data_IF_152930972683
#
_entry.id   IF_152930972683
#
_cell.length_a   1.000
_cell.length_b   1.000
_cell.length_c   1.000
_cell.angle_alpha   90.00
_cell.angle_beta   90.00
_cell.angle_gamma   90.00
#
_symmetry.space_group_name_H-M   'P 1'
#
loop_
_entity.id
_entity.type
_entity.pdbx_description
1 polymer ?
#
# COMPACT_ATOMS: atom_id res chain seq x y z
N UNK A 1 33.39 -23.91 -21.45
CA UNK A 1 32.51 -23.24 -22.22
C UNK A 1 31.30 -23.53 -22.36
N UNK A 2 30.72 -24.78 -22.72
CA UNK A 2 29.37 -25.32 -23.58
C UNK A 2 28.50 -25.25 -21.95
N UNK A 3 29.20 -25.46 -21.09
CA UNK A 3 27.88 -24.93 -19.91
C UNK A 3 27.48 -23.99 -19.13
N UNK A 4 28.22 -23.01 -19.46
CA UNK A 4 28.12 -21.17 -19.32
C UNK A 4 26.85 -21.21 -20.46
N UNK A 5 27.09 -21.39 -21.47
CA UNK A 5 26.22 -20.84 -22.55
C UNK A 5 24.82 -21.86 -22.57
N UNK A 6 24.69 -23.05 -22.04
CA UNK A 6 23.24 -23.21 -21.54
C UNK A 6 22.93 -23.27 -20.45
N UNK A 7 23.65 -22.87 -19.74
CA UNK A 7 22.65 -21.92 -18.11
C UNK A 7 22.25 -20.79 -18.88
N UNK A 8 22.96 -19.91 -19.74
CA UNK A 8 22.21 -18.48 -20.32
C UNK A 8 21.53 -18.73 -20.83
N UNK A 9 21.43 -19.51 -21.95
CA UNK A 9 19.96 -19.47 -22.71
C UNK A 9 19.08 -20.35 -21.93
N UNK A 10 19.10 -21.56 -20.97
CA UNK A 10 18.04 -21.82 -20.09
C UNK A 10 17.67 -20.46 -19.03
N UNK A 11 18.56 -19.64 -18.76
CA UNK A 11 18.05 -18.38 -18.12
C UNK A 11 17.02 -17.41 -18.90
N UNK A 12 17.66 -17.59 -19.54
CA UNK A 12 16.98 -16.44 -20.84
C UNK A 12 15.40 -17.01 -20.94
N UNK A 13 15.48 -18.41 -21.36
CA UNK A 13 14.09 -19.03 -21.60
C UNK A 13 13.16 -18.58 -19.86
N UNK A 14 13.66 -18.71 -19.04
CA UNK A 14 13.08 -18.70 -17.77
C UNK A 14 12.61 -17.00 -17.25
N UNK A 15 13.28 -16.36 -17.91
CA UNK A 15 12.86 -14.53 -18.03
C UNK A 15 11.83 -14.52 -19.00
N UNK A 16 11.89 -14.73 -20.22
CA UNK A 16 10.90 -15.13 -21.51
C UNK A 16 9.63 -15.73 -20.65
N UNK A 17 9.80 -16.45 -20.03
CA UNK A 17 8.40 -17.32 -19.98
C UNK A 17 7.64 -16.50 -18.16
N UNK A 18 9.21 -16.00 -17.49
CA UNK A 18 7.96 -15.12 -16.86
C UNK A 18 7.67 -13.83 -16.92
N UNK A 19 8.42 -13.27 -18.40
CA UNK A 19 7.60 -11.83 -18.75
C UNK A 19 6.41 -11.98 -19.37
N UNK A 20 6.14 -13.29 -19.90
CA UNK A 20 5.05 -13.67 -20.41
C UNK A 20 3.82 -14.40 -19.77
N UNK A 21 4.27 -14.60 -18.80
CA UNK A 21 3.31 -15.22 -17.54
C UNK A 21 2.86 -13.88 -17.00
N UNK A 22 3.91 -12.98 -16.57
CA UNK A 22 3.90 -11.44 -16.48
C UNK A 22 2.92 -10.66 -17.08
N UNK A 23 2.74 -10.63 -18.51
CA UNK A 23 1.96 -10.18 -19.74
C UNK A 23 0.37 -10.29 -19.40
N UNK A 24 0.33 -12.04 -19.15
CA UNK A 24 -0.46 -12.75 -19.03
C UNK A 24 -1.71 -12.80 -17.96
N UNK A 25 -0.89 -12.71 -16.61
CA UNK A 25 -1.48 -11.63 -15.70
C UNK A 25 -2.16 -10.22 -15.93
N UNK A 26 -3.47 -10.55 -15.63
CA UNK A 26 -4.15 -9.06 -15.81
C UNK A 26 -3.36 -8.23 -14.91
N UNK A 27 -3.52 -7.20 -15.05
CA UNK A 27 -3.09 -6.07 -14.12
C UNK A 27 -4.42 -6.25 -13.16
N UNK A 28 -3.62 -5.71 -11.89
CA UNK A 28 -4.05 -6.16 -10.49
C UNK A 28 -5.43 -5.38 -10.43
N UNK A 29 -6.38 -5.72 -10.16
CA UNK A 29 -7.64 -4.75 -9.70
C UNK A 29 -7.69 -3.67 -9.11
N UNK A 30 -7.25 -3.01 -10.33
CA UNK A 30 -6.88 -1.76 -9.67
C UNK A 30 -6.69 -0.57 -10.15
N UNK A 31 -5.80 -1.10 -11.29
CA UNK A 31 -4.67 -0.44 -12.46
C UNK A 31 -5.25 0.38 -12.96
N UNK A 32 -5.61 1.60 -13.14
CA UNK A 32 -6.06 2.76 -13.70
C UNK A 32 -5.11 2.88 -14.83
N UNK A 33 -5.65 2.87 -16.01
CA UNK A 33 -5.18 3.23 -17.56
C UNK A 33 -3.54 3.82 -17.29
N UNK A 34 -2.48 3.67 -17.82
CA UNK A 34 -0.99 3.55 -18.14
C UNK A 34 -1.06 5.08 -18.63
N UNK A 35 -1.29 6.22 -18.00
CA UNK A 35 -1.56 7.61 -17.92
C UNK A 35 -0.04 7.60 -16.82
N UNK A 36 1.02 8.24 -16.63
CA UNK A 36 1.31 8.70 -15.74
C UNK A 36 0.97 9.82 -15.09
N UNK A 37 0.91 9.49 -13.28
CA UNK A 37 0.77 11.03 -12.98
C UNK A 37 1.64 11.91 -12.59
N UNK A 38 1.09 12.72 -11.92
CA UNK A 38 1.98 13.80 -11.72
C UNK A 38 1.91 14.16 -10.37
N UNK A 39 2.89 14.62 -9.75
CA UNK A 39 3.50 14.77 -7.95
C UNK A 39 4.51 16.05 -8.12
N UNK A 40 4.34 16.77 -7.01
CA UNK A 40 5.57 17.76 -7.08
C UNK A 40 6.41 17.48 -6.09
N UNK A 41 7.73 17.74 -6.28
CA UNK A 41 8.44 17.39 -5.71
C UNK A 41 9.64 18.25 -4.88
N UNK A 42 9.93 19.06 -4.41
CA UNK A 42 10.52 19.83 -3.95
C UNK A 42 9.76 21.33 -5.13
N UNK A 43 8.72 21.24 -5.43
CA UNK A 43 8.05 22.24 -6.33
C UNK A 43 8.58 21.80 -7.95
N UNK A 44 8.69 20.92 -7.52
CA UNK A 44 8.66 20.32 -9.49
C UNK A 44 7.86 19.27 -9.83
N UNK A 45 6.96 19.75 -10.94
CA UNK A 45 6.86 18.28 -11.29
C UNK A 45 7.32 16.72 -11.72
N UNK A 46 7.00 15.77 -11.25
CA UNK A 46 7.52 14.56 -11.51
C UNK A 46 6.17 13.40 -11.56
N UNK A 47 6.66 13.15 -13.01
CA UNK A 47 5.99 11.97 -13.32
C UNK A 47 6.21 10.44 -12.74
N UNK A 48 4.91 9.87 -12.46
CA UNK A 48 4.99 8.65 -11.66
C UNK A 48 4.53 7.58 -12.66
N UNK A 49 5.34 6.63 -12.39
CA UNK A 49 4.71 5.23 -13.27
C UNK A 49 4.18 4.50 -11.93
N UNK A 50 3.18 3.76 -12.64
CA UNK A 50 2.73 2.66 -11.47
C UNK A 50 3.53 2.14 -10.84
N UNK A 51 3.53 1.11 -9.90
CA UNK A 51 4.51 0.05 -9.62
C UNK A 51 4.23 -1.24 -10.05
N UNK A 52 5.23 -1.82 -10.29
CA UNK A 52 5.46 -3.51 -10.69
C UNK A 52 4.78 -4.23 -9.44
N UNK A 53 3.41 -5.22 -9.43
CA UNK A 53 3.06 -6.16 -8.45
C UNK A 53 3.96 -6.69 -7.66
N UNK A 54 5.44 -6.62 -7.65
CA UNK A 54 6.28 -7.34 -6.73
C UNK A 54 6.64 -6.12 -5.60
N UNK A 55 7.03 -5.09 -6.42
CA UNK A 55 7.04 -4.41 -5.91
C UNK A 55 6.37 -3.13 -4.59
N UNK A 56 4.78 -3.80 -5.30
CA UNK A 56 3.72 -3.07 -4.67
C UNK A 56 3.34 -3.95 -3.91
N UNK A 57 3.43 -5.55 -3.63
CA UNK A 57 3.12 -6.01 -2.73
C UNK A 57 3.95 -5.74 -1.47
N UNK A 58 5.50 -5.50 -1.48
CA UNK A 58 6.18 -5.26 -0.20
C UNK A 58 6.29 -3.92 0.57
N UNK A 59 5.97 -2.97 -0.81
CA UNK A 59 5.57 -1.75 -0.08
C UNK A 59 4.24 -1.79 0.68
N UNK A 60 3.07 -2.64 0.82
CA UNK A 60 1.86 -3.02 1.56
C UNK A 60 1.76 -3.41 2.91
N UNK A 61 3.17 -4.14 3.22
CA UNK A 61 3.11 -4.92 4.44
C UNK A 61 2.65 -4.42 5.25
N UNK A 62 3.22 -3.03 5.56
CA UNK A 62 2.98 -2.11 6.95
C UNK A 62 2.28 -0.92 6.96
N UNK A 63 1.80 -0.50 5.16
CA UNK A 63 1.36 0.56 4.80
C UNK A 63 -0.06 1.16 5.33
N UNK A 64 -1.26 0.00 5.52
CA UNK A 64 -2.29 0.39 6.06
C UNK A 64 -2.46 0.54 7.19
N UNK A 65 -1.68 -0.12 8.04
CA UNK A 65 -1.97 -0.16 9.26
C UNK A 65 -1.59 1.66 9.69
N UNK A 66 -0.09 2.09 9.18
CA UNK A 66 0.54 3.27 9.00
C UNK A 66 -0.72 4.49 8.95
N UNK A 67 -1.18 4.10 7.56
CA UNK A 67 -2.00 5.15 7.40
C UNK A 67 -3.86 5.55 7.99
N UNK A 68 -3.67 4.35 8.88
CA UNK A 68 -5.03 4.36 9.42
C UNK A 68 -4.87 5.24 10.69
N UNK A 69 -3.59 4.77 11.60
CA UNK A 69 -2.78 5.52 12.72
C UNK A 69 -2.94 7.01 12.08
N UNK A 70 -2.52 7.14 11.60
CA UNK A 70 -1.99 8.64 10.75
C UNK A 70 -3.13 9.71 10.66
N UNK A 71 -4.60 9.07 10.02
CA UNK A 71 -5.69 8.81 9.87
C UNK A 71 -6.30 9.55 10.80
N UNK A 72 -6.42 8.81 11.71
CA UNK A 72 -6.99 8.93 13.31
C UNK A 72 -6.57 10.11 14.39
N UNK A 73 -5.17 10.35 13.92
CA UNK A 73 -4.32 11.04 14.74
C UNK A 73 -5.36 12.90 14.06
N UNK A 74 -5.31 13.04 12.87
CA UNK A 74 -5.34 13.64 12.29
C UNK A 74 -6.89 14.05 12.30
N UNK A 75 -7.83 13.04 12.30
CA UNK A 75 -9.07 13.36 12.81
C UNK A 75 -9.81 13.81 13.87
N UNK A 76 -8.54 13.63 15.24
CA UNK A 76 -9.09 13.88 16.29
C UNK A 76 -8.03 15.47 16.88
N UNK A 77 -7.80 15.84 15.56
CA UNK A 77 -6.70 17.08 15.48
C UNK A 77 -5.41 17.34 16.64
N UNK A 78 -4.94 16.14 16.40
CA UNK A 78 -3.54 16.03 16.74
C UNK A 78 -2.72 15.91 16.17
N UNK A 79 -1.40 16.65 16.23
CA UNK A 79 -0.37 17.10 15.32
C UNK A 79 0.48 15.26 15.74
N UNK A 80 0.36 15.21 14.09
CA UNK A 80 1.08 13.40 14.02
C UNK A 80 2.58 13.49 14.72
N UNK A 81 2.66 12.70 15.45
CA UNK A 81 4.24 12.30 15.86
C UNK A 81 4.83 12.37 15.08
N UNK A 82 6.10 13.05 15.57
CA UNK A 82 7.10 13.31 14.45
C UNK A 82 7.86 12.06 13.58
N UNK A 83 7.72 11.08 15.04
CA UNK A 83 8.47 9.68 13.84
C UNK A 83 7.51 8.86 13.09
N UNK A 84 6.08 9.78 12.82
CA UNK A 84 5.01 8.91 12.07
C UNK A 84 5.10 10.48 10.97
N UNK A 85 5.70 11.05 11.25
CA UNK A 85 5.98 12.21 9.73
C UNK A 85 7.03 11.60 9.04
N UNK A 86 8.09 11.51 9.57
CA UNK A 86 9.59 10.76 9.38
C UNK A 86 9.20 9.81 8.43
N UNK A 87 8.28 8.39 8.92
CA UNK A 87 8.13 7.00 8.50
C UNK A 87 7.05 7.89 6.65
N UNK A 88 6.54 8.76 7.10
CA UNK A 88 5.69 8.77 5.69
C UNK A 88 6.45 9.70 4.96
N UNK A 89 7.30 10.95 5.05
CA UNK A 89 8.64 11.43 4.11
C UNK A 89 9.66 10.06 3.84
N UNK A 90 9.63 9.35 4.26
CA UNK A 90 10.83 8.28 3.78
C UNK A 90 10.14 7.44 3.11
N UNK A 91 8.85 6.77 3.34
CA UNK A 91 8.16 6.06 2.36
C UNK A 91 7.35 6.77 1.27
N UNK A 92 7.06 7.76 1.21
CA UNK A 92 6.82 8.56 0.04
C UNK A 92 8.23 8.72 -0.74
N UNK A 93 9.57 9.00 -0.20
CA UNK A 93 10.86 9.17 -0.91
C UNK A 93 11.18 7.77 -1.81
N UNK A 94 10.91 6.80 -0.77
CA UNK A 94 11.00 5.19 -1.15
C UNK A 94 10.13 4.78 -2.53
N UNK A 95 8.93 5.18 -2.41
CA UNK A 95 8.14 5.35 -3.63
C UNK A 95 8.52 6.30 -5.02
N UNK A 96 8.60 7.53 -4.88
CA UNK A 96 8.84 8.03 -5.99
C UNK A 96 10.09 7.68 -6.58
N UNK A 97 11.36 7.27 -5.85
CA UNK A 97 12.22 6.40 -6.18
C UNK A 97 12.44 5.38 -7.27
N UNK A 98 11.32 4.48 -6.80
CA UNK A 98 10.50 3.36 -7.37
C UNK A 98 9.61 3.44 -8.53
N UNK A 99 9.03 5.18 -8.31
CA UNK A 99 8.09 5.52 -9.65
C UNK A 99 8.47 6.42 -10.72
N UNK A 100 9.31 7.11 -10.16
CA UNK A 100 9.62 8.20 -11.21
C UNK A 100 10.18 7.85 -12.32
N UNK A 101 9.31 8.64 -13.25
CA UNK A 101 10.23 8.66 -14.73
C UNK A 101 11.35 9.70 -14.88
N UNK A 102 11.24 10.89 -14.34
CA UNK A 102 12.35 11.86 -14.67
C UNK A 102 13.24 12.00 -13.50
N UNK A 103 14.12 12.10 -13.91
CA UNK A 103 15.11 12.62 -12.74
C UNK A 103 14.58 13.78 -11.70
N UNK A 104 14.35 13.28 -10.55
CA UNK A 104 14.07 13.91 -9.66
C UNK A 104 15.06 13.76 -7.91
N UNK A 105 15.18 14.96 -7.22
CA UNK A 105 15.85 14.34 -5.49
C UNK A 105 14.87 14.43 -4.92
N UNK A 106 14.26 13.07 -4.42
CA UNK A 106 13.72 12.59 -3.25
C UNK A 106 13.84 13.59 -1.92
N UNK A 107 15.45 13.91 -1.89
CA UNK A 107 15.95 14.38 0.00
C UNK A 107 14.62 16.14 -0.14
N UNK A 108 14.21 16.65 -1.10
CA UNK A 108 13.30 17.65 -1.26
C UNK A 108 12.31 17.64 -1.30
N UNK A 109 11.68 16.58 -0.58
CA UNK A 109 10.11 16.03 -0.27
C UNK A 109 9.75 17.02 0.92
N UNK A 110 8.79 17.72 0.49
CA UNK A 110 8.28 18.15 1.56
C UNK A 110 7.05 17.66 2.24
N UNK A 111 6.30 17.73 3.50
CA UNK A 111 4.94 16.25 3.98
C UNK A 111 4.34 16.62 3.29
N UNK A 112 3.41 17.81 2.65
CA UNK A 112 2.41 17.75 2.17
C UNK A 112 2.85 16.89 0.84
N UNK A 113 3.95 17.09 0.22
CA UNK A 113 4.20 16.67 -1.05
C UNK A 113 4.19 15.31 -1.03
N UNK A 114 4.61 14.46 0.32
CA UNK A 114 4.73 13.57 0.70
C UNK A 114 3.59 12.02 0.55
N UNK A 115 2.46 13.55 1.13
CA UNK A 115 1.20 12.91 1.27
C UNK A 115 0.70 12.62 -0.21
N UNK A 116 0.51 13.97 -1.15
CA UNK A 116 0.38 13.65 -2.06
C UNK A 116 0.68 12.64 -2.99
N UNK A 117 2.21 12.82 -2.56
CA UNK A 117 2.76 10.83 -3.71
C UNK A 117 2.15 10.09 -3.16
N UNK A 118 1.81 9.96 -1.74
CA UNK A 118 0.95 8.71 -1.16
C UNK A 118 0.37 7.98 -1.84
N UNK A 119 -1.22 9.72 -1.87
CA UNK A 119 -1.85 9.66 -2.54
C UNK A 119 -1.93 8.79 -3.76
N UNK A 120 -1.15 9.63 -5.13
CA UNK A 120 -1.63 9.22 -6.32
C UNK A 120 -1.03 8.27 -6.62
N UNK A 121 0.43 7.72 -6.28
CA UNK A 121 1.34 6.25 -6.06
C UNK A 121 -0.34 5.43 -5.81
N UNK A 122 -1.00 5.37 -4.22
CA UNK A 122 -2.28 3.91 -4.31
C UNK A 122 -3.01 4.48 -4.99
N UNK A 123 -3.50 5.73 -5.87
CA UNK A 123 -4.27 5.33 -6.68
C UNK A 123 -4.03 5.00 -8.18
N UNK A 124 -3.10 5.01 -8.39
CA UNK A 124 -3.01 4.44 -9.66
C UNK A 124 -1.99 2.78 -9.64
N UNK A 125 -1.85 2.20 -8.28
CA UNK A 125 -1.86 1.19 -8.03
C UNK A 125 -2.94 -0.23 -7.52
N UNK A 126 -4.24 1.11 -7.25
CA UNK A 126 -6.07 0.21 -7.49
C UNK A 126 -5.54 0.05 -5.86
N UNK A 127 -4.52 0.86 -4.92
CA UNK A 127 -4.74 0.55 -3.81
C UNK A 127 -5.98 1.08 -2.75
N UNK A 128 -6.88 1.74 -2.93
CA UNK A 128 -8.00 2.03 -2.23
C UNK A 128 -9.25 1.51 -2.43
N UNK A 129 -9.36 0.15 -3.31
CA UNK A 129 -10.09 -1.26 -3.35
C UNK A 129 -9.65 -1.78 -1.87
N UNK A 130 -8.13 -1.87 -1.72
CA UNK A 130 -7.60 -2.89 -1.14
C UNK A 130 -7.39 -2.29 0.38
N UNK A 131 -7.65 -1.01 0.55
CA UNK A 131 -7.55 -0.62 1.97
C UNK A 131 -9.06 -0.37 2.25
N UNK A 132 -10.00 -0.26 1.60
CA UNK A 132 -11.14 -0.19 1.42
C UNK A 132 -11.60 -1.81 1.90
N UNK A 133 -10.97 -3.08 1.79
CA UNK A 133 -11.02 -4.27 2.08
C UNK A 133 -10.64 -4.55 3.43
N UNK A 134 -9.59 -4.29 3.71
CA UNK A 134 -8.51 -4.31 4.63
C UNK A 134 -9.22 -3.26 5.78
N UNK A 135 -9.64 -2.52 5.83
CA UNK A 135 -10.51 -1.46 7.02
C UNK A 135 -11.73 -2.02 7.28
N UNK A 136 -12.61 -2.76 6.19
CA UNK A 136 -14.03 -3.45 6.05
C UNK A 136 -13.25 -4.84 7.22
N UNK A 137 -12.87 -5.20 6.70
CA UNK A 137 -12.15 -6.59 7.85
C UNK A 137 -11.96 -6.27 8.88
N UNK A 138 -10.85 -5.10 9.32
CA UNK A 138 -10.12 -4.66 10.62
C UNK A 138 -11.76 -4.21 11.39
N UNK A 139 -12.65 -3.49 11.04
CA UNK A 139 -13.52 -2.83 11.73
C UNK A 139 -14.64 -4.24 12.06
N UNK A 140 -15.06 -4.63 10.92
CA UNK A 140 -15.80 -5.74 10.79
C UNK A 140 -15.54 -6.75 12.46
N UNK A 141 -13.86 -7.61 12.34
CA UNK A 141 -13.59 -7.93 13.22
C UNK A 141 -13.53 -7.39 14.58
N UNK A 142 -13.13 -6.16 14.70
CA UNK A 142 -13.36 -5.57 16.44
C UNK A 142 -14.74 -5.65 16.84
N UNK A 143 -15.74 -4.77 15.55
CA UNK A 143 -17.34 -5.06 15.92
C UNK A 143 -17.52 -6.63 16.19
N UNK A 144 -16.85 -7.52 15.85
CA UNK A 144 -17.24 -8.77 15.95
C UNK A 144 -17.25 -8.99 17.31
N UNK A 145 -16.04 -8.86 18.16
CA UNK A 145 -15.09 -9.25 19.03
C UNK A 145 -16.38 -8.45 20.73
N UNK A 146 -16.65 -7.51 20.35
CA UNK A 146 -17.97 -6.63 21.19
C UNK A 146 -18.99 -7.33 21.87
N UNK A 147 -19.34 -8.26 20.37
CA UNK A 147 -21.38 -8.79 20.66
C UNK A 147 -21.31 -10.22 21.34
N UNK A 148 -20.04 -10.48 22.05
CA UNK A 148 -20.99 -11.65 22.48
C UNK A 148 -20.99 -12.31 23.86
N UNK A 149 -20.48 -11.09 24.50
CA UNK A 149 -20.67 -11.29 26.52
C UNK A 149 -21.40 -10.43 27.10
N UNK A 150 -22.68 -10.64 26.18
CA UNK A 150 -23.81 -9.76 27.08
C UNK A 150 -25.10 -10.65 26.81
N UNK A 151 -25.30 -11.63 26.50
CA UNK A 151 -25.97 -13.08 26.57
C UNK A 151 -25.53 -13.61 27.39
N UNK A 152 -26.08 -13.09 28.82
CA UNK A 152 -26.45 -14.36 29.78
C UNK A 152 -27.33 -14.96 29.40
N UNK A 153 -27.51 -16.38 29.75
CA UNK A 153 -28.71 -17.39 29.77
C UNK A 153 -29.21 -16.73 31.02
N UNK A 154 -30.70 -16.83 31.46
CA UNK A 154 -31.75 -16.67 32.22
C UNK A 154 -31.44 -17.38 33.15
N UNK A 155 -30.85 -17.52 34.47
CA UNK A 155 -30.96 -18.29 35.51
C UNK A 155 -32.35 -18.45 36.35
N UNK A 156 -32.50 -20.13 36.10
CA UNK A 156 -34.07 -20.17 36.84
C UNK A 156 -34.14 -19.96 38.08
N UNK A 157 -34.69 -19.07 39.07
CA UNK A 157 -35.39 -19.27 40.05
C UNK A 157 -35.25 -20.56 40.86
N UNK A 158 -34.74 -20.60 41.74
CA UNK A 158 -34.95 -21.97 42.60
C UNK A 158 -35.33 -21.23 43.75
N UNK A 159 -36.56 -21.56 44.03
CA UNK A 159 -37.46 -21.97 45.10
C UNK A 159 -39.31 -21.76 44.70
N UNK A 160 -39.81 -23.07 44.52
CA UNK A 160 -41.31 -22.74 45.61
C UNK A 160 -41.32 -24.22 45.48
N UNK A 161 -41.77 -24.59 47.19
CA UNK A 161 -41.94 -25.99 47.34
C UNK A 161 -41.34 -26.78 47.85
#
# INVERSE_FOLDING_TARGET
MASQAKLIEELRARVAELEARLAALEPAPGSTSGQPGEVRVGGQPVRLRPLSPAQWVLALKELPGFLLAYAVQEARGQEPEEALLERLVNTARQWVVACAIDPCDPAMLTIPEAQQVLVEVSRQNGLDAQLAEFFRQRLGQTAGSGSAALRSPPQPDARAN
#
